data_IF_838939597744
#
_entry.id   IF_838939597744
#
_cell.length_a   1.000
_cell.length_b   1.000
_cell.length_c   1.000
_cell.angle_alpha   90.00
_cell.angle_beta   90.00
_cell.angle_gamma   90.00
#
_symmetry.space_group_name_H-M   'P 1'
#
loop_
_entity.id
_entity.type
_entity.pdbx_description
1 polymer ?
#
# COMPACT_ATOMS: atom_id res chain seq x y z
N UNK A 1 -7.06 -10.37 24.75
CA UNK A 1 -7.22 -9.62 24.35
C UNK A 1 -6.41 -8.99 23.25
N UNK A 2 -7.03 -8.52 21.90
CA UNK A 2 -5.52 -8.26 21.17
C UNK A 2 -5.51 -6.59 21.84
N UNK A 3 -4.26 -6.28 21.43
CA UNK A 3 -3.62 -5.30 22.03
C UNK A 3 -3.29 -4.28 20.71
N UNK A 4 -3.81 -2.93 20.81
CA UNK A 4 -4.03 -1.57 19.86
C UNK A 4 -2.39 -1.84 19.48
N UNK A 5 -1.58 -1.80 18.62
CA UNK A 5 -0.37 -1.48 17.60
C UNK A 5 -0.93 -0.08 17.41
N UNK A 6 0.94 0.90 17.87
CA UNK A 6 0.61 2.03 17.56
C UNK A 6 1.68 2.54 16.31
N UNK A 7 2.02 2.82 14.93
CA UNK A 7 2.32 3.03 13.81
C UNK A 7 2.47 4.36 13.17
N UNK A 8 3.50 3.97 12.17
CA UNK A 8 3.28 5.27 11.51
C UNK A 8 3.75 5.23 9.71
N UNK A 9 3.29 6.06 9.40
CA UNK A 9 3.40 5.98 7.27
C UNK A 9 4.96 6.24 7.22
N UNK A 10 5.27 5.71 6.59
CA UNK A 10 6.59 5.44 5.76
C UNK A 10 6.62 5.92 4.04
N UNK A 11 6.52 7.01 3.58
CA UNK A 11 6.56 7.18 1.97
C UNK A 11 7.41 6.17 1.72
N UNK A 12 6.91 5.72 0.55
CA UNK A 12 7.76 4.33 0.29
C UNK A 12 9.44 4.13 -0.33
N UNK A 13 9.05 5.54 -0.91
CA UNK A 13 10.60 6.31 -1.57
C UNK A 13 11.28 6.93 -0.45
N UNK A 14 11.66 6.59 0.80
CA UNK A 14 12.42 7.41 1.50
C UNK A 14 12.79 6.04 2.56
N UNK A 15 11.84 4.55 2.61
CA UNK A 15 12.25 3.49 3.54
C UNK A 15 13.15 3.54 4.31
N UNK A 16 14.18 3.52 3.18
CA UNK A 16 15.98 3.00 3.44
C UNK A 16 16.31 4.42 4.81
N UNK A 17 15.66 5.41 4.13
CA UNK A 17 15.99 6.64 5.30
C UNK A 17 15.25 6.66 6.42
N UNK A 18 14.28 6.66 6.92
CA UNK A 18 13.49 6.68 7.37
C UNK A 18 13.19 5.65 8.43
N UNK A 19 13.15 4.16 7.74
CA UNK A 19 12.16 3.26 8.87
C UNK A 19 12.89 2.80 9.75
N UNK A 20 14.74 2.91 9.68
CA UNK A 20 15.32 2.69 10.84
C UNK A 20 14.99 3.44 11.79
N UNK A 21 15.06 4.59 11.95
CA UNK A 21 14.45 5.37 12.65
C UNK A 21 12.99 5.62 13.21
N UNK A 22 12.05 5.29 13.00
CA UNK A 22 10.85 5.12 13.24
C UNK A 22 10.94 3.65 13.90
N UNK A 23 11.94 2.46 13.63
CA UNK A 23 12.03 1.51 14.30
C UNK A 23 12.77 1.64 15.82
N UNK A 24 14.09 2.98 15.67
CA UNK A 24 14.14 3.26 16.73
C UNK A 24 13.45 3.83 18.09
N UNK A 25 12.67 4.19 17.00
CA UNK A 25 11.78 5.24 18.49
C UNK A 25 10.87 5.11 18.54
N UNK A 26 10.70 3.41 18.18
CA UNK A 26 9.59 2.31 19.18
C UNK A 26 8.15 2.06 18.47
N UNK A 27 8.27 2.77 16.95
CA UNK A 27 6.47 2.44 16.73
C UNK A 27 6.78 0.53 16.50
N UNK A 28 5.19 -0.05 16.93
CA UNK A 28 5.15 -1.01 16.91
C UNK A 28 4.65 -1.67 15.31
N UNK A 29 4.11 -1.01 14.32
CA UNK A 29 4.07 -0.88 13.05
C UNK A 29 4.21 -0.21 12.37
N UNK A 30 4.25 -0.32 11.11
CA UNK A 30 4.30 0.90 9.63
C UNK A 30 3.54 0.36 8.52
N UNK A 31 2.59 1.68 8.17
CA UNK A 31 2.21 1.63 6.56
C UNK A 31 3.23 1.83 6.01
N UNK A 32 3.26 1.26 4.57
CA UNK A 32 3.96 1.50 3.39
C UNK A 32 3.35 2.23 2.52
N UNK A 33 3.73 3.03 1.81
CA UNK A 33 3.40 4.30 1.05
C UNK A 33 3.53 4.40 -0.41
N UNK A 34 3.16 4.39 -1.14
CA UNK A 34 3.42 5.29 -2.12
C UNK A 34 2.42 6.02 -2.97
N UNK A 35 2.85 6.49 -3.70
CA UNK A 35 1.81 7.74 -4.24
C UNK A 35 1.65 8.29 -5.80
N UNK A 36 0.72 7.83 -6.56
CA UNK A 36 0.62 8.12 -7.79
C UNK A 36 1.94 7.44 -8.62
N UNK A 37 3.36 7.13 -8.00
CA UNK A 37 4.55 6.18 -8.51
C UNK A 37 4.67 4.97 -7.79
N UNK A 38 5.29 3.98 -8.17
CA UNK A 38 5.86 3.05 -8.06
C UNK A 38 7.25 2.91 -8.10
N UNK A 39 7.81 3.51 -8.21
CA UNK A 39 9.51 3.98 -8.84
C UNK A 39 10.45 2.61 -8.58
N UNK A 40 10.16 1.34 -8.05
CA UNK A 40 10.73 0.06 -8.11
C UNK A 40 10.44 -0.86 -9.31
N UNK A 41 11.46 -1.84 -9.33
CA UNK A 41 10.56 -2.33 -10.12
C UNK A 41 9.87 -3.82 -10.06
N UNK A 42 9.74 -4.33 -9.22
CA UNK A 42 8.18 -4.43 -8.06
C UNK A 42 8.31 -5.25 -7.06
N UNK A 43 6.98 -5.36 -6.31
CA UNK A 43 7.51 -5.16 -4.32
C UNK A 43 8.23 -6.61 -4.08
N UNK A 44 8.64 -7.59 -4.51
CA UNK A 44 9.36 -8.38 -4.20
C UNK A 44 11.06 -8.31 -4.48
N UNK A 45 11.45 -7.15 -5.18
CA UNK A 45 12.90 -6.39 -5.07
C UNK A 45 12.68 -6.02 -4.10
N UNK A 46 11.13 -4.79 -3.67
CA UNK A 46 11.26 -3.44 -2.64
C UNK A 46 11.57 -4.55 -1.55
N UNK A 47 10.85 -5.52 -1.40
CA UNK A 47 10.87 -5.93 0.05
C UNK A 47 12.14 -6.61 0.40
N UNK A 48 13.14 -6.75 -0.82
CA UNK A 48 14.67 -7.27 -0.24
C UNK A 48 14.88 -5.96 0.31
N UNK A 49 14.88 -4.88 0.30
CA UNK A 49 15.43 -3.65 0.72
C UNK A 49 14.64 -3.29 1.84
N UNK A 50 13.18 -3.79 2.21
CA UNK A 50 12.98 -3.26 3.23
C UNK A 50 12.93 -4.79 4.71
N UNK A 51 13.16 -5.59 4.26
CA UNK A 51 13.14 -6.88 5.11
C UNK A 51 14.66 -6.71 6.09
N UNK A 52 15.77 -6.31 5.54
CA UNK A 52 16.85 -6.25 6.38
C UNK A 52 16.41 -5.48 7.23
N UNK A 53 15.63 -3.95 6.92
CA UNK A 53 15.29 -3.20 8.17
C UNK A 53 14.76 -3.87 9.44
N UNK A 54 13.72 -4.03 9.26
CA UNK A 54 12.91 -4.69 10.37
C UNK A 54 13.56 -6.19 10.59
N UNK A 55 14.74 -6.67 10.38
CA UNK A 55 15.92 -7.88 10.84
C UNK A 55 15.90 -7.25 12.08
N UNK A 56 15.34 -8.75 13.37
CA UNK A 56 15.76 -8.13 14.90
C UNK A 56 14.99 -7.44 15.29
N UNK A 57 14.10 -7.01 14.90
CA UNK A 57 12.87 -6.20 15.26
C UNK A 57 11.36 -6.61 15.37
N UNK A 58 10.74 -5.86 16.72
CA UNK A 58 8.98 -6.68 16.91
C UNK A 58 8.12 -5.80 15.59
N UNK A 59 8.88 -5.00 14.67
CA UNK A 59 7.75 -3.89 13.97
C UNK A 59 6.83 -4.83 12.47
N UNK A 60 5.96 -4.46 13.10
CA UNK A 60 5.47 -5.19 11.31
C UNK A 60 4.60 -4.72 10.75
N UNK A 61 4.75 -5.12 9.39
CA UNK A 61 4.23 -3.96 8.41
C UNK A 61 2.36 -4.41 8.44
N UNK A 62 1.48 -3.13 9.20
CA UNK A 62 0.21 -2.67 9.26
C UNK A 62 -0.51 -2.90 8.09
N UNK A 63 0.40 -2.48 6.88
CA UNK A 63 -0.39 -2.01 5.41
C UNK A 63 0.92 -2.29 4.32
N UNK A 64 0.41 -2.10 3.09
CA UNK A 64 1.22 -1.60 1.59
C UNK A 64 0.21 -0.75 1.19
N UNK A 65 0.64 0.21 0.69
CA UNK A 65 -0.15 1.42 -0.18
C UNK A 65 -0.01 1.71 -1.59
N UNK A 66 -0.58 2.04 -2.42
CA UNK A 66 -0.74 2.66 -3.60
C UNK A 66 -1.73 3.48 -3.77
N UNK A 67 -1.69 4.99 -3.42
CA UNK A 67 -2.68 5.40 -3.69
C UNK A 67 -2.64 6.24 -5.07
N UNK A 68 -3.44 6.17 -5.99
CA UNK A 68 -3.85 6.25 -7.22
C UNK A 68 -5.42 6.55 -7.83
N UNK A 69 -5.32 6.79 -8.78
CA UNK A 69 -6.69 7.06 -9.70
C UNK A 69 -6.90 5.65 -10.37
N UNK A 70 -7.53 4.49 -9.64
CA UNK A 70 -7.49 3.44 -10.74
C UNK A 70 -8.74 3.30 -11.61
N UNK A 71 -10.06 4.65 -11.26
CA UNK A 71 -10.88 4.85 -12.19
C UNK A 71 -11.13 5.13 -14.02
N UNK A 72 -9.56 5.77 -14.05
CA UNK A 72 -9.13 6.39 -14.62
C UNK A 72 -7.80 5.73 -15.54
N UNK A 73 -6.77 5.58 -14.56
CA UNK A 73 -5.57 5.61 -14.74
C UNK A 73 -5.44 3.78 -15.27
N UNK A 74 -5.73 2.91 -16.08
CA UNK A 74 -5.08 1.31 -16.20
C UNK A 74 -3.77 1.63 -15.85
N UNK A 75 -2.46 1.85 -15.89
CA UNK A 75 -1.29 1.64 -15.79
C UNK A 75 -1.18 2.02 -14.14
N UNK A 76 -1.74 2.51 -13.03
CA UNK A 76 -1.90 3.08 -11.95
C UNK A 76 -2.71 1.44 -11.65
N UNK A 77 -4.26 0.97 -12.26
CA UNK A 77 -4.78 0.02 -11.78
C UNK A 77 -4.28 -1.05 -11.70
N UNK A 78 -2.98 -1.07 -12.63
CA UNK A 78 -2.31 -2.66 -12.73
C UNK A 78 -1.01 -2.74 -11.60
N UNK A 79 -0.72 -1.77 -11.80
CA UNK A 79 0.45 -1.43 -10.20
C UNK A 79 -0.46 -1.66 -8.98
N UNK A 80 -1.96 -1.24 -8.89
CA UNK A 80 -2.56 -1.45 -7.68
C UNK A 80 -2.93 -2.86 -7.26
N UNK A 81 -3.62 -3.27 -8.73
CA UNK A 81 -3.39 -5.32 -8.75
C UNK A 81 -1.88 -5.78 -7.97
N UNK A 82 -1.20 -5.69 -9.06
CA UNK A 82 0.28 -5.95 -8.11
C UNK A 82 0.68 -6.06 -6.58
N UNK A 83 0.18 -4.90 -5.91
CA UNK A 83 0.20 -4.86 -4.74
C UNK A 83 -0.75 -5.65 -3.58
N UNK A 84 -1.82 -5.78 -4.42
CA UNK A 84 -2.99 -6.86 -3.97
C UNK A 84 -2.23 -8.58 -4.03
N UNK A 85 -1.87 -8.62 -5.02
CA UNK A 85 -0.82 -9.82 -5.62
C UNK A 85 0.20 -10.33 -4.45
N UNK A 86 0.64 -9.23 -4.00
CA UNK A 86 2.51 -9.11 -3.77
C UNK A 86 2.23 -8.97 -2.00
N UNK A 87 1.07 -8.51 -1.53
CA UNK A 87 0.71 -7.87 -0.34
C UNK A 87 1.83 -8.81 0.85
N UNK A 88 1.35 -10.31 0.86
CA UNK A 88 1.37 -11.43 1.55
C UNK A 88 3.11 -11.21 2.16
N UNK A 89 3.86 -10.86 1.06
CA UNK A 89 5.64 -10.51 1.06
C UNK A 89 6.00 -10.24 2.42
N UNK A 90 5.09 -8.98 2.35
CA UNK A 90 5.15 -8.36 4.07
C UNK A 90 4.75 -8.09 4.86
N UNK A 91 3.71 -9.87 4.95
CA UNK A 91 2.81 -10.46 6.29
C UNK A 91 2.00 -9.36 6.45
N UNK A 92 1.01 -8.97 5.41
CA UNK A 92 -0.20 -7.79 5.41
C UNK A 92 -1.01 -8.73 4.42
N UNK A 93 -2.17 -8.72 4.65
CA UNK A 93 -3.33 -8.86 3.90
C UNK A 93 -4.06 -7.37 3.51
N UNK A 94 -3.28 -6.74 3.92
CA UNK A 94 -3.78 -4.60 3.73
C UNK A 94 -3.57 -4.40 2.47
N UNK A 95 -4.30 -4.18 1.86
CA UNK A 95 -4.02 -2.57 0.67
C UNK A 95 -4.43 -1.58 1.05
N UNK A 96 -3.96 -0.46 0.76
CA UNK A 96 -4.80 0.73 0.85
C UNK A 96 -4.94 1.63 -0.35
N UNK A 97 -5.46 2.48 -0.98
CA UNK A 97 -5.72 3.15 -2.04
C UNK A 97 -6.73 4.46 -2.49
N UNK A 98 -6.87 5.04 -2.88
CA UNK A 98 -7.73 6.13 -2.85
C UNK A 98 -9.02 5.25 -3.35
N UNK A 99 -10.35 6.09 -3.62
CA UNK A 99 -11.58 5.47 -4.18
C UNK A 99 -11.73 6.02 -5.51
N UNK A 100 -10.51 7.03 -5.93
CA UNK A 100 -10.42 7.64 -7.25
C UNK A 100 -11.65 8.40 -7.39
N UNK A 101 -11.50 9.12 -8.71
CA UNK A 101 -12.36 9.72 -8.81
C UNK A 101 -12.81 10.07 -10.84
N UNK A 102 -13.57 10.40 -10.99
CA UNK A 102 -14.07 10.67 -12.80
C UNK A 102 -13.47 12.19 -12.95
N UNK A 103 -12.42 12.86 -13.76
CA UNK A 103 -12.13 13.95 -14.17
C UNK A 103 -13.08 14.92 -14.31
N UNK A 104 -12.95 16.09 -13.63
CA UNK A 104 -14.18 16.66 -14.19
C UNK A 104 -16.00 16.91 -14.09
N UNK A 105 -15.73 15.51 -13.02
CA UNK A 105 -17.30 15.00 -12.78
C UNK A 105 -17.58 14.75 -11.62
N UNK A 106 -18.63 15.14 -10.53
CA UNK A 106 -19.28 15.22 -9.26
C UNK A 106 -18.96 13.47 -9.51
N UNK A 107 -19.00 13.40 -7.88
CA UNK A 107 -18.98 12.08 -7.24
C UNK A 107 -20.13 11.14 -7.74
N UNK A 108 -21.38 11.22 -7.61
CA UNK A 108 -22.14 10.22 -7.94
C UNK A 108 -22.07 9.91 -9.48
N UNK A 109 -21.17 10.78 -10.64
CA UNK A 109 -20.83 10.28 -11.64
C UNK A 109 -19.68 8.83 -11.63
N UNK A 110 -18.88 9.31 -10.71
CA UNK A 110 -17.79 7.64 -10.53
C UNK A 110 -18.06 6.41 -9.85
N UNK A 111 -19.59 6.43 -8.90
CA UNK A 111 -20.21 5.56 -8.61
C UNK A 111 -20.12 4.35 -9.00
N UNK A 112 -21.20 3.95 -10.24
CA UNK A 112 -20.98 2.71 -11.21
C UNK A 112 -19.51 2.02 -11.92
N UNK A 113 -18.49 3.35 -12.03
CA UNK A 113 -17.27 2.58 -12.23
C UNK A 113 -16.40 2.45 -11.24
N UNK A 114 -16.64 3.02 -9.88
CA UNK A 114 -16.38 2.47 -8.85
C UNK A 114 -16.57 0.99 -8.65
N UNK A 115 -17.50 0.57 -8.40
CA UNK A 115 -18.48 -0.47 -8.35
C UNK A 115 -18.06 -1.65 -9.15
N UNK A 116 -17.38 -1.39 -10.66
CA UNK A 116 -16.99 -1.88 -11.69
C UNK A 116 -15.56 -2.34 -11.02
N UNK A 117 -14.68 -1.16 -11.30
CA UNK A 117 -13.29 -1.11 -10.77
C UNK A 117 -12.93 -2.29 -9.36
N UNK A 118 -13.29 -1.89 -8.19
CA UNK A 118 -13.11 -2.08 -7.34
C UNK A 118 -13.95 -3.94 -6.76
N UNK A 119 -15.06 -3.77 -8.29
CA UNK A 119 -15.86 -5.28 -7.86
C UNK A 119 -14.80 -6.03 -8.23
N UNK A 120 -14.29 -5.72 -9.56
CA UNK A 120 -12.71 -6.65 -9.99
C UNK A 120 -11.52 -6.75 -8.95
N UNK A 121 -10.95 -5.79 -8.77
CA UNK A 121 -9.94 -5.41 -7.25
C UNK A 121 -10.52 -6.57 -5.69
N UNK A 122 -11.84 -6.62 -5.72
CA UNK A 122 -11.72 -7.20 -4.35
C UNK A 122 -11.76 -8.44 -4.99
N UNK A 123 -12.53 -9.02 -6.11
CA UNK A 123 -12.40 -10.62 -6.01
C UNK A 123 -11.16 -10.97 -6.18
N UNK A 124 -9.87 -10.27 -7.11
CA UNK A 124 -8.75 -10.52 -6.98
C UNK A 124 -7.68 -10.13 -5.37
N UNK A 125 -8.72 -9.92 -4.82
CA UNK A 125 -8.19 -10.13 -2.95
C UNK A 125 -7.95 -10.94 -2.41
N UNK A 126 -9.38 -12.14 -2.92
CA UNK A 126 -9.93 -13.21 -2.17
C UNK A 126 -8.97 -14.30 -2.81
#
# INVERSE_FOLDING_TARGET
METIRIGTCVPGQATEKLLPHFVRAGFECVALNFHMEFPEKDLPTYWEKVRPLLEGSPVKVSSIGFYCNALENEGQRKTLEHFIDNAHLFGTDVVTTFAGALEGQPVEKAIPRYKEVFGELARRAE
#
